data_IF_642962819706
#
_entry.id   IF_642962819706
#
_cell.length_a   1.000
_cell.length_b   1.000
_cell.length_c   1.000
_cell.angle_alpha   90.00
_cell.angle_beta   90.00
_cell.angle_gamma   90.00
#
_symmetry.space_group_name_H-M   'P 1'
#
loop_
_entity.id
_entity.type
_entity.pdbx_description
1 polymer ?
#
# COMPACT_ATOMS: atom_id res chain seq x y z
N UNK A 1 91.40 18.45 -32.58
CA UNK A 1 89.91 18.01 -33.15
C UNK A 1 88.80 17.38 -31.97
N UNK A 2 87.85 18.19 -31.64
CA UNK A 2 87.22 17.57 -30.31
C UNK A 2 85.58 17.81 -31.49
N UNK A 3 85.09 16.03 -31.31
CA UNK A 3 83.94 15.69 -32.00
C UNK A 3 83.08 16.06 -30.92
N UNK A 4 82.01 17.31 -31.61
CA UNK A 4 80.30 17.44 -30.35
C UNK A 4 79.28 16.41 -30.70
N UNK A 5 79.33 15.34 -30.11
CA UNK A 5 77.92 14.49 -30.00
C UNK A 5 76.99 15.02 -29.59
N UNK A 6 75.88 15.56 -30.72
CA UNK A 6 74.51 16.32 -30.15
C UNK A 6 73.60 14.96 -30.12
N UNK A 7 73.03 15.00 -28.81
CA UNK A 7 72.13 14.00 -27.86
C UNK A 7 70.92 14.67 -28.61
N UNK A 8 69.84 13.94 -29.30
CA UNK A 8 68.26 14.20 -29.70
C UNK A 8 67.72 13.86 -28.88
N UNK A 9 66.79 14.26 -27.81
CA UNK A 9 65.80 13.65 -27.24
C UNK A 9 64.89 13.64 -27.45
N UNK A 10 63.59 12.42 -27.65
CA UNK A 10 62.58 12.33 -28.03
C UNK A 10 61.56 12.76 -27.09
N UNK A 11 60.97 14.18 -27.45
CA UNK A 11 59.90 14.73 -26.94
C UNK A 11 58.42 13.76 -26.76
N UNK A 12 58.45 12.93 -25.83
CA UNK A 12 57.10 12.68 -25.19
C UNK A 12 55.84 13.33 -25.16
N UNK A 13 55.02 13.54 -26.65
CA UNK A 13 53.94 14.03 -26.59
C UNK A 13 52.96 13.39 -25.25
N UNK A 14 52.57 13.67 -24.12
CA UNK A 14 51.40 13.08 -23.38
C UNK A 14 50.73 13.84 -23.87
N UNK A 15 49.15 12.94 -24.70
CA UNK A 15 48.00 13.04 -25.16
C UNK A 15 47.28 12.81 -23.93
N UNK A 16 46.53 14.01 -23.57
CA UNK A 16 45.67 13.89 -22.42
C UNK A 16 44.47 13.60 -22.82
N UNK A 17 43.74 12.14 -22.60
CA UNK A 17 42.56 11.53 -23.45
C UNK A 17 41.69 12.40 -22.26
N UNK A 18 40.45 12.79 -22.51
CA UNK A 18 39.39 13.48 -21.71
C UNK A 18 38.60 12.64 -22.26
N UNK A 19 38.33 11.97 -21.23
CA UNK A 19 37.30 11.06 -21.34
C UNK A 19 36.35 11.63 -20.91
N UNK A 20 34.80 11.70 -21.76
CA UNK A 20 33.74 12.29 -21.45
C UNK A 20 33.20 11.65 -20.22
N UNK A 21 32.94 12.37 -18.91
CA UNK A 21 32.15 11.53 -18.36
C UNK A 21 30.61 11.55 -18.18
N UNK A 22 30.17 10.53 -18.65
CA UNK A 22 29.00 9.67 -19.20
C UNK A 22 28.01 10.12 -17.21
N UNK A 23 27.36 10.49 -17.18
CA UNK A 23 26.59 10.80 -15.56
C UNK A 23 26.28 9.64 -15.51
N UNK A 24 26.79 8.86 -14.69
CA UNK A 24 25.40 7.49 -14.58
C UNK A 24 24.85 7.72 -13.92
N UNK A 25 23.41 7.47 -14.62
CA UNK A 25 21.94 8.04 -14.29
C UNK A 25 22.18 7.43 -12.68
N UNK A 26 22.05 7.41 -11.64
CA UNK A 26 22.37 6.56 -10.24
C UNK A 26 20.72 6.51 -10.97
N UNK A 27 20.67 4.92 -10.61
CA UNK A 27 19.15 4.43 -10.59
C UNK A 27 18.18 4.74 -9.26
N UNK A 28 17.16 5.27 -9.96
CA UNK A 28 16.69 5.71 -8.20
C UNK A 28 16.21 4.66 -7.22
N UNK A 29 16.83 4.72 -6.22
CA UNK A 29 16.31 3.93 -4.89
C UNK A 29 15.01 3.25 -4.99
N UNK A 30 14.57 1.77 -5.03
CA UNK A 30 13.51 1.21 -4.82
C UNK A 30 12.40 1.78 -3.95
N UNK A 31 11.44 2.14 -4.39
CA UNK A 31 10.07 2.67 -3.50
C UNK A 31 9.80 1.20 -2.47
N UNK A 32 10.37 1.52 -1.10
CA UNK A 32 10.05 -0.16 -0.22
C UNK A 32 8.93 0.04 0.07
N UNK A 33 7.91 0.93 0.00
CA UNK A 33 6.33 0.80 0.08
C UNK A 33 5.60 0.26 -1.06
N UNK A 34 5.84 0.18 -2.17
CA UNK A 34 5.56 -0.37 -3.32
C UNK A 34 5.09 -1.65 -3.54
N UNK A 35 5.54 -2.90 -2.71
CA UNK A 35 4.88 -4.11 -2.47
C UNK A 35 3.67 -4.38 -1.19
N UNK A 36 3.63 -3.22 -0.97
CA UNK A 36 2.50 -2.75 0.26
C UNK A 36 1.48 -2.26 -0.65
N UNK A 37 1.87 -1.71 -1.41
CA UNK A 37 1.02 -0.48 -2.27
C UNK A 37 0.10 -1.80 -3.38
N UNK A 38 0.69 -2.32 -3.92
CA UNK A 38 0.42 -3.24 -4.80
C UNK A 38 -0.30 -4.25 -4.15
N UNK A 39 -0.09 -5.00 -3.04
CA UNK A 39 -1.07 -6.10 -2.57
C UNK A 39 -2.21 -5.00 -1.64
N UNK A 40 -2.26 -3.55 -1.08
CA UNK A 40 -3.52 -2.55 -1.06
C UNK A 40 -4.73 -2.61 -2.35
N UNK A 41 -3.93 -2.59 -3.42
CA UNK A 41 -4.87 -2.53 -4.73
C UNK A 41 -5.21 -3.57 -4.89
N UNK A 42 -4.70 -5.17 -4.72
CA UNK A 42 -5.28 -5.87 -5.25
C UNK A 42 -6.25 -6.41 -4.28
N UNK A 43 -6.62 -5.88 -2.67
CA UNK A 43 -7.43 -5.93 -1.89
C UNK A 43 -8.77 -4.88 -2.15
N UNK A 44 -8.55 -4.21 -2.51
CA UNK A 44 -9.50 -3.01 -3.17
C UNK A 44 -10.21 -3.34 -4.38
N UNK A 45 -9.22 -3.49 -5.35
CA UNK A 45 -10.01 -4.36 -6.58
C UNK A 45 -10.74 -5.81 -6.35
N UNK A 46 -10.33 -6.52 -5.59
CA UNK A 46 -11.24 -7.46 -5.06
C UNK A 46 -12.76 -7.09 -4.55
N UNK A 47 -12.40 -5.92 -3.78
CA UNK A 47 -13.78 -5.42 -3.18
C UNK A 47 -15.16 -5.11 -4.03
N UNK A 48 -13.78 -4.09 -4.92
CA UNK A 48 -14.97 -3.64 -6.44
C UNK A 48 -15.74 -4.70 -7.26
N UNK A 49 -14.85 -5.73 -6.87
CA UNK A 49 -15.59 -7.08 -7.70
C UNK A 49 -16.35 -8.12 -7.41
N UNK A 50 -16.79 -7.99 -6.02
CA UNK A 50 -17.38 -8.71 -4.78
C UNK A 50 -16.82 -10.28 -5.06
N UNK A 51 -15.38 -10.49 -5.57
CA UNK A 51 -14.67 -11.44 -5.22
C UNK A 51 -14.05 -11.64 -3.66
N UNK A 52 -14.89 -12.15 -3.24
CA UNK A 52 -14.36 -13.17 -1.82
C UNK A 52 -12.70 -13.68 -1.93
N UNK A 53 -12.66 -14.48 -3.16
CA UNK A 53 -11.08 -14.92 -2.74
C UNK A 53 -10.16 -14.26 -3.03
N UNK A 54 -10.15 -13.80 -4.11
CA UNK A 54 -9.17 -12.37 -4.71
C UNK A 54 -9.12 -11.23 -3.01
N UNK A 55 -10.03 -11.00 -2.32
CA UNK A 55 -10.48 -10.08 -1.12
C UNK A 55 -9.08 -10.84 -0.16
N UNK A 56 -9.93 -12.08 0.27
CA UNK A 56 -9.09 -13.29 1.07
C UNK A 56 -7.74 -13.64 0.72
N UNK A 57 -7.50 -13.58 -0.43
CA UNK A 57 -6.01 -14.20 -1.04
C UNK A 57 -5.13 -12.61 -0.54
N UNK A 58 -5.42 -11.83 0.24
CA UNK A 58 -4.61 -10.83 0.40
C UNK A 58 -4.27 -10.79 2.12
N UNK A 59 -5.41 -11.60 2.69
CA UNK A 59 -5.31 -11.47 4.53
C UNK A 59 -4.20 -12.76 4.32
N UNK A 60 -3.53 -12.82 6.03
CA UNK A 60 -3.10 -13.38 6.21
C UNK A 60 -3.95 -14.89 6.58
N UNK A 61 -3.42 -16.09 6.17
CA UNK A 61 -4.51 -17.39 6.51
C UNK A 61 -4.26 -17.88 7.94
N UNK A 62 -4.34 -17.38 8.51
CA UNK A 62 -4.33 -17.34 9.96
C UNK A 62 -5.43 -17.41 10.81
N UNK A 63 -5.96 -18.01 12.15
CA UNK A 63 -6.85 -17.98 13.14
C UNK A 63 -6.61 -17.24 13.77
N UNK A 64 -5.20 -16.26 13.41
CA UNK A 64 -5.11 -15.08 14.71
C UNK A 64 -5.55 -13.54 13.48
N UNK A 65 -6.05 -13.77 12.42
CA UNK A 65 -5.97 -12.67 11.65
C UNK A 65 -7.43 -11.90 12.38
N UNK A 66 -7.13 -10.79 12.61
CA UNK A 66 -8.60 -10.25 13.31
C UNK A 66 -8.46 -8.59 12.90
N UNK A 67 -10.10 -8.65 12.43
CA UNK A 67 -11.32 -7.78 11.69
C UNK A 67 -12.00 -7.00 12.65
N UNK A 68 -12.10 -5.57 12.78
CA UNK A 68 -13.16 -4.60 13.21
C UNK A 68 -13.43 -4.42 11.92
N UNK A 69 -14.95 -4.30 12.16
CA UNK A 69 -15.56 -4.38 10.95
C UNK A 69 -16.19 -3.41 11.45
N UNK A 70 -16.57 -2.25 10.09
CA UNK A 70 -17.08 -0.58 10.13
C UNK A 70 -18.85 -0.49 11.23
N UNK A 71 -19.40 -1.67 10.92
CA UNK A 71 -20.60 -2.40 11.82
C UNK A 71 -20.52 -1.80 13.40
N UNK A 72 -19.20 -2.65 13.69
CA UNK A 72 -19.06 -2.71 15.22
C UNK A 72 -18.65 -3.56 15.79
N UNK A 73 -19.04 -5.09 14.75
CA UNK A 73 -18.95 -6.09 14.90
C UNK A 73 -17.11 -6.74 15.05
N UNK A 74 -16.63 -7.76 15.66
CA UNK A 74 -15.65 -8.43 15.29
C UNK A 74 -15.47 -10.02 14.58
N UNK A 75 -14.51 -10.14 13.73
CA UNK A 75 -14.23 -11.39 13.42
C UNK A 75 -12.15 -11.93 13.44
N UNK A 76 -12.57 -12.96 14.27
CA UNK A 76 -11.42 -14.09 14.13
C UNK A 76 -11.23 -15.00 13.40
N UNK A 77 -10.45 -14.47 13.13
CA UNK A 77 -9.87 -16.02 11.71
C UNK A 77 -10.21 -15.78 10.47
N UNK A 78 -9.40 -16.43 9.86
CA UNK A 78 -9.63 -16.56 8.57
C UNK A 78 -10.52 -16.91 7.89
N UNK A 79 -10.57 -18.19 8.05
CA UNK A 79 -11.85 -19.12 7.59
C UNK A 79 -13.09 -18.46 8.06
N UNK A 80 -13.43 -17.98 9.20
CA UNK A 80 -14.53 -17.12 10.04
C UNK A 80 -14.97 -16.31 8.68
N UNK A 81 -13.79 -15.19 8.91
CA UNK A 81 -13.90 -14.36 7.59
C UNK A 81 -14.30 -14.70 6.03
N UNK A 82 -13.70 -15.45 5.76
CA UNK A 82 -13.70 -16.00 4.33
C UNK A 82 -15.31 -16.49 4.21
N UNK A 83 -15.99 -17.12 5.13
CA UNK A 83 -17.11 -17.85 5.07
C UNK A 83 -18.08 -16.15 5.03
N UNK A 84 -17.99 -15.55 5.49
CA UNK A 84 -18.48 -14.46 5.90
C UNK A 84 -18.52 -13.48 4.15
N UNK A 85 -17.39 -13.30 3.67
CA UNK A 85 -17.33 -12.69 2.60
C UNK A 85 -18.02 -13.75 1.49
N UNK A 86 -17.70 -14.77 1.75
CA UNK A 86 -18.17 -15.36 0.43
C UNK A 86 -20.14 -15.66 0.45
N UNK A 87 -20.41 -15.67 1.83
CA UNK A 87 -21.90 -15.46 1.87
C UNK A 87 -22.16 -13.67 1.49
N UNK A 88 -21.78 -13.05 1.68
CA UNK A 88 -21.76 -11.32 1.40
C UNK A 88 -21.96 -10.98 0.25
N UNK A 89 -21.23 -11.79 -0.63
CA UNK A 89 -20.56 -11.27 -1.74
C UNK A 89 -21.47 -11.93 -3.23
N UNK A 90 -21.84 -12.85 -2.57
CA UNK A 90 -23.18 -14.06 -3.16
C UNK A 90 -24.40 -12.74 -3.66
N UNK A 91 -24.64 -11.84 -2.74
CA UNK A 91 -26.14 -11.23 -2.90
C UNK A 91 -25.24 -9.79 -2.96
N UNK A 92 -24.37 -9.68 -3.13
CA UNK A 92 -23.76 -7.68 -3.40
C UNK A 92 -23.38 -8.11 -4.71
N UNK A 93 -23.60 -6.79 -5.60
CA UNK A 93 -23.45 -6.26 -6.90
C UNK A 93 -23.14 -5.11 -6.89
N UNK A 94 -23.21 -4.74 -8.03
CA UNK A 94 -22.60 -2.71 -8.41
C UNK A 94 -21.68 -2.34 -7.60
N UNK A 95 -20.66 -2.61 -6.92
CA UNK A 95 -20.03 -2.02 -6.09
C UNK A 95 -19.36 -0.82 -6.20
N UNK A 96 -18.88 0.15 -6.17
CA UNK A 96 -18.49 1.60 -6.26
C UNK A 96 -17.49 1.87 -4.75
N UNK A 97 -15.82 1.59 -4.79
CA UNK A 97 -15.53 1.52 -3.90
C UNK A 97 -14.43 3.35 -4.37
N UNK A 98 -14.55 4.21 -3.59
CA UNK A 98 -13.48 5.10 -3.76
C UNK A 98 -12.87 5.32 -2.09
N UNK A 99 -11.20 5.36 -2.08
CA UNK A 99 -10.84 5.77 -1.23
C UNK A 99 -9.67 7.08 -1.39
N UNK A 100 -9.24 7.72 -0.46
CA UNK A 100 -8.80 8.83 -0.35
C UNK A 100 -7.32 8.82 1.01
N UNK A 101 -6.79 9.91 0.34
CA UNK A 101 -5.80 9.88 1.80
C UNK A 101 -4.51 8.98 2.34
N UNK A 102 -4.09 8.29 1.08
CA UNK A 102 -3.63 6.69 1.50
C UNK A 102 -2.66 7.11 1.52
N UNK A 103 -2.25 6.23 2.74
CA UNK A 103 -0.63 6.55 3.69
C UNK A 103 -0.38 5.14 4.06
N UNK A 104 1.07 4.92 3.37
CA UNK A 104 1.56 3.35 3.69
C UNK A 104 3.11 3.49 4.20
N UNK A 105 3.07 3.61 5.17
CA UNK A 105 4.12 3.51 6.37
C UNK A 105 4.95 2.21 6.75
N UNK A 106 6.26 1.80 6.65
CA UNK A 106 6.62 0.94 7.18
C UNK A 106 7.38 1.01 8.30
N UNK A 107 7.13 -0.21 9.04
CA UNK A 107 7.33 -0.29 10.66
C UNK A 107 8.78 -1.26 10.38
N UNK A 108 9.44 -1.36 9.58
CA UNK A 108 11.00 -1.80 9.39
C UNK A 108 10.47 -3.02 8.00
N UNK A 109 11.44 -3.74 8.25
CA UNK A 109 11.56 -4.37 6.90
C UNK A 109 10.43 -5.63 6.52
N UNK A 110 9.36 -5.80 7.50
CA UNK A 110 8.49 -6.87 7.46
C UNK A 110 7.65 -6.62 7.94
N UNK A 111 6.90 -5.21 8.26
CA UNK A 111 5.65 -5.00 8.77
C UNK A 111 5.48 -3.56 8.34
N UNK A 112 3.98 -3.06 8.12
CA UNK A 112 4.01 -1.93 7.52
C UNK A 112 2.13 -1.94 7.82
N UNK A 113 2.06 -0.59 8.16
CA UNK A 113 0.68 -0.21 7.73
C UNK A 113 0.47 0.57 6.61
N UNK A 114 -1.22 0.30 6.36
CA UNK A 114 -2.14 1.88 5.58
C UNK A 114 -3.14 2.18 6.03
N UNK A 115 -3.49 3.85 5.50
CA UNK A 115 -4.89 3.96 6.43
C UNK A 115 -5.25 4.97 5.17
N UNK A 116 -6.44 4.99 5.23
CA UNK A 116 -7.37 5.96 4.53
C UNK A 116 -8.70 6.35 4.60
N UNK A 117 -9.26 7.20 4.32
CA UNK A 117 -11.14 7.24 4.55
C UNK A 117 -11.37 6.74 2.89
N UNK A 118 -12.42 6.24 3.27
CA UNK A 118 -13.57 5.27 2.34
C UNK A 118 -14.66 5.65 1.95
N UNK A 119 -15.57 5.57 0.73
CA UNK A 119 -16.62 5.59 0.86
C UNK A 119 -17.11 4.50 -0.12
N UNK A 120 -18.40 3.77 -0.22
CA UNK A 120 -18.88 2.90 -0.57
C UNK A 120 -20.21 2.60 -1.21
N UNK A 121 -20.51 2.64 -2.15
CA UNK A 121 -21.93 2.32 -2.21
C UNK A 121 -21.98 0.89 -3.09
N UNK A 122 -22.99 -0.11 -3.11
CA UNK A 122 -23.21 -1.57 -3.43
C UNK A 122 -24.69 -1.63 -3.27
N UNK A 123 -25.43 -2.63 -4.10
CA UNK A 123 -26.67 -3.53 -3.94
C UNK A 123 -26.65 -4.27 -3.22
N UNK A 124 -26.91 -4.85 -2.20
CA UNK A 124 -26.47 -6.22 -1.31
C UNK A 124 -28.34 -6.70 -1.10
N UNK A 125 -28.99 -7.77 -1.26
CA UNK A 125 -30.30 -8.34 -1.56
C UNK A 125 -30.73 -7.68 -2.01
N UNK A 126 -30.64 -6.91 -3.42
CA UNK A 126 -31.40 -5.77 -3.87
C UNK A 126 -31.92 -4.48 -3.55
N UNK A 127 -31.31 -3.76 -2.29
CA UNK A 127 -31.27 -2.70 -1.71
C UNK A 127 -29.98 -1.91 -1.91
N UNK A 128 -30.41 -0.55 -2.16
CA UNK A 128 -28.73 0.05 -2.53
C UNK A 128 -28.26 0.61 -0.51
N UNK A 129 -27.41 0.07 -0.92
CA UNK A 129 -26.65 0.43 0.66
C UNK A 129 -25.08 1.82 0.24
N UNK A 130 -25.29 2.60 0.95
CA UNK A 130 -23.76 3.01 2.08
C UNK A 130 -23.38 3.38 2.52
N UNK A 131 -22.30 3.27 2.71
CA UNK A 131 -21.11 3.45 4.14
C UNK A 131 -20.38 4.17 3.33
N UNK A 132 -19.41 5.05 4.55
CA UNK A 132 -18.14 5.65 4.55
C UNK A 132 -17.94 5.46 5.94
N UNK A 133 -16.19 5.76 5.81
CA UNK A 133 -15.35 5.46 7.29
C UNK A 133 -13.99 5.76 7.17
N UNK A 134 -12.68 5.11 8.15
CA UNK A 134 -11.67 4.82 7.84
C UNK A 134 -11.07 3.59 7.84
N UNK A 135 -10.40 3.80 7.78
CA UNK A 135 -9.47 2.13 7.55
C UNK A 135 -8.31 2.24 7.59
N UNK A 136 -7.66 1.09 8.68
CA UNK A 136 -6.18 1.24 9.08
C UNK A 136 -6.10 -0.50 8.59
N UNK A 137 -5.05 -1.15 8.12
CA UNK A 137 -4.32 -2.09 7.95
C UNK A 137 -2.97 -2.43 8.53
N UNK A 138 -3.22 -3.84 9.21
CA UNK A 138 -1.63 -3.96 9.14
C UNK A 138 -1.16 -4.97 8.35
N UNK A 139 0.30 -4.98 7.56
CA UNK A 139 0.82 -5.67 6.68
C UNK A 139 1.74 -6.52 7.55
N UNK A 140 2.03 -7.85 7.33
CA UNK A 140 3.39 -8.43 7.70
C UNK A 140 3.67 -9.09 5.88
N UNK A 141 4.88 -8.89 5.99
CA UNK A 141 5.72 -9.89 5.16
C UNK A 141 5.80 -11.50 5.48
N UNK A 142 5.12 -12.33 4.65
CA UNK A 142 4.62 -13.48 4.86
C UNK A 142 5.42 -14.40 3.80
N UNK A 143 6.68 -15.10 3.57
CA UNK A 143 7.85 -15.61 2.80
C UNK A 143 8.15 -14.49 1.93
N UNK A 144 7.52 -14.54 0.76
CA UNK A 144 7.29 -13.35 -0.55
C UNK A 144 6.64 -12.56 -0.53
N UNK A 145 5.29 -12.47 0.04
CA UNK A 145 3.80 -11.88 0.54
C UNK A 145 3.96 -11.14 1.10
N UNK A 146 3.03 -10.07 1.06
CA UNK A 146 2.83 -8.74 1.69
C UNK A 146 1.38 -9.16 2.38
N UNK A 147 1.07 -9.79 3.96
CA UNK A 147 -0.58 -10.04 3.84
C UNK A 147 -0.86 -9.53 4.71
N UNK A 148 -2.17 -8.95 4.72
CA UNK A 148 -2.89 -8.25 5.87
C UNK A 148 -3.01 -9.36 7.23
N UNK A 149 -2.81 -8.90 8.27
CA UNK A 149 -2.67 -9.11 9.37
C UNK A 149 -4.16 -9.24 10.21
N UNK A 150 -4.14 -7.87 10.49
CA UNK A 150 -5.11 -7.09 11.04
C UNK A 150 -5.83 -6.02 10.35
N UNK A 151 -7.36 -5.99 10.23
CA UNK A 151 -8.14 -4.48 9.50
C UNK A 151 -8.84 -3.84 10.55
N UNK A 152 -8.95 -2.72 10.93
CA UNK A 152 -9.68 -2.37 11.18
C UNK A 152 -10.24 -1.01 10.72
N UNK A 153 -11.67 -1.25 10.40
CA UNK A 153 -12.57 -0.26 10.12
C UNK A 153 -13.60 0.81 10.93
N UNK A 154 -14.19 2.01 10.81
CA UNK A 154 -14.80 2.57 11.89
C UNK A 154 -15.75 3.70 11.01
N UNK A 155 -16.92 4.05 11.19
CA UNK A 155 -17.95 4.44 10.40
C UNK A 155 -17.25 6.18 10.26
N UNK A 156 -17.72 7.04 9.63
CA UNK A 156 -17.17 8.26 9.32
C UNK A 156 -18.08 8.93 10.50
N UNK A 157 -19.31 8.71 10.98
CA UNK A 157 -20.29 9.47 11.78
C UNK A 157 -19.54 9.52 13.04
N UNK A 158 -19.33 10.87 13.93
CA UNK A 158 -19.15 10.95 15.26
C UNK A 158 -20.24 10.09 15.73
N UNK A 159 -19.65 9.70 17.02
CA UNK A 159 -20.48 9.56 17.93
C UNK A 159 -21.84 10.91 18.84
N UNK A 160 -23.15 10.71 19.07
CA UNK A 160 -24.22 11.90 18.35
C UNK A 160 -23.77 12.63 19.84
N UNK A 161 -22.60 12.04 20.94
CA UNK A 161 -23.39 12.55 22.16
C UNK A 161 -21.93 13.57 22.24
N UNK A 162 -21.17 13.45 21.33
CA UNK A 162 -19.65 14.18 21.69
C UNK A 162 -19.38 14.96 20.86
N UNK A 163 -18.97 16.58 21.17
CA UNK A 163 -19.11 17.29 19.73
C UNK A 163 -17.40 17.55 19.13
N UNK A 164 -17.44 17.54 18.20
CA UNK A 164 -16.22 17.49 17.22
C UNK A 164 -15.49 19.05 17.65
N UNK A 165 -14.49 18.54 18.10
CA UNK A 165 -13.15 19.90 17.64
C UNK A 165 -13.44 20.45 16.24
N UNK A 166 -13.08 21.84 16.97
CA UNK A 166 -12.44 22.63 15.09
C UNK A 166 -11.93 22.12 14.78
N UNK A 167 -10.79 21.63 15.51
CA UNK A 167 -8.80 20.67 14.37
C UNK A 167 -9.33 19.72 14.21
N UNK A 168 -10.98 18.41 14.29
CA UNK A 168 -10.95 17.60 14.10
C UNK A 168 -11.91 17.78 12.60
N UNK A 169 -12.40 19.08 12.41
CA UNK A 169 -13.39 19.06 11.39
C UNK A 169 -12.65 19.23 10.23
N UNK A 170 -11.46 19.40 10.13
CA UNK A 170 -10.90 19.23 8.84
C UNK A 170 -9.68 18.44 8.55
N UNK A 171 -9.92 17.69 7.38
CA UNK A 171 -8.76 16.38 7.06
C UNK A 171 -6.81 16.85 7.19
N UNK A 172 -6.34 16.21 7.77
CA UNK A 172 -5.03 16.92 7.62
C UNK A 172 -4.50 16.72 6.10
N UNK A 173 -3.58 17.81 5.77
CA UNK A 173 -3.01 18.26 4.58
C UNK A 173 -2.90 17.05 3.83
N UNK A 174 -2.95 16.58 3.14
CA UNK A 174 -1.47 15.35 2.14
C UNK A 174 -0.44 15.53 2.02
#
# INVERSE_FOLDING_TARGET
MKLFRYILLPGILLALAIIPAFGQKQAAKPDPTKPVRDAFERLLEGIRQADAAKVMSVYDNSPRTLFFNNNGTVTLGWDTMKANRESSYAQTKDVALEVKGVRVEMLGPAAAYVTCTWTQSQVYDGKLENAAGRMTLIFKRIGKDWKVVHLHTSPSVPAADRPVLDSEKTPPAN
#
